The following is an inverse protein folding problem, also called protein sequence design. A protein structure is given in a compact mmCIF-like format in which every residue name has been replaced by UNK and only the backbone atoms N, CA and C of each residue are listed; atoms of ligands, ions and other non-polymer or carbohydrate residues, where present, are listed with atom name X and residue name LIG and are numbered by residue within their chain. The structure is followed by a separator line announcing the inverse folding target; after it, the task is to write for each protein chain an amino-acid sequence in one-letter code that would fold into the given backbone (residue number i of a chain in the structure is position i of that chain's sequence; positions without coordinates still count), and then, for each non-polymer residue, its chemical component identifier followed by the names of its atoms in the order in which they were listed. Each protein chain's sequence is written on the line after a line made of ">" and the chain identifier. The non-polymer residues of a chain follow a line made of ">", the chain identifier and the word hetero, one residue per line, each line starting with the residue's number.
data_IF_444201958612
#
_entry.id   IF_444201958612
#
_cell.length_a   1.000
_cell.length_b   1.000
_cell.length_c   1.000
_cell.angle_alpha   90.00
_cell.angle_beta   90.00
_cell.angle_gamma   90.00
#
_symmetry.space_group_name_H-M   'P 1'
#
loop_
_entity.id
_entity.type
_entity.pdbx_description
1 polymer ?
#
# COMPACT_ATOMS: atom_id res chain seq x y z
N UNK A 1 -0.16 -8.77 7.48
CA UNK A 1 -2.03 -8.95 8.10
C UNK A 1 -2.11 -9.87 7.97
N UNK A 2 -3.29 -10.32 8.66
CA UNK A 2 -4.15 -11.58 9.39
C UNK A 2 -5.34 -11.69 8.49
N UNK A 3 -6.23 -12.65 8.10
CA UNK A 3 -7.38 -12.89 7.38
C UNK A 3 -7.81 -14.03 7.94
N UNK A 4 -9.05 -14.18 7.90
CA UNK A 4 -9.43 -15.48 7.82
C UNK A 4 -10.23 -16.13 6.75
N UNK A 5 -10.28 -17.17 6.24
CA UNK A 5 -10.66 -17.19 4.81
C UNK A 5 -12.14 -17.84 4.99
N UNK A 6 -13.31 -17.63 4.47
CA UNK A 6 -14.64 -17.89 4.91
C UNK A 6 -14.91 -18.74 3.51
N UNK A 7 -15.09 -19.85 3.09
CA UNK A 7 -16.15 -20.70 2.05
C UNK A 7 -17.51 -19.59 1.44
N UNK A 8 -17.50 -18.98 0.73
CA UNK A 8 -18.90 -19.00 0.41
C UNK A 8 -20.08 -19.81 -0.63
N UNK A 9 -18.81 -20.52 -1.72
CA UNK A 9 -19.39 -21.48 -2.51
C UNK A 9 -17.71 -22.25 -2.68
N UNK A 10 -18.45 -23.62 -3.27
CA UNK A 10 -17.13 -24.53 -3.49
C UNK A 10 -15.97 -24.12 -3.97
N UNK A 11 -15.45 -22.60 -4.72
CA UNK A 11 -14.65 -22.59 -5.67
C UNK A 11 -14.48 -21.15 -4.78
N UNK A 12 -15.28 -20.25 -4.25
CA UNK A 12 -15.45 -18.65 -3.97
C UNK A 12 -15.29 -18.74 -2.53
N UNK A 13 -14.08 -17.66 -2.19
CA UNK A 13 -14.00 -16.85 -0.68
C UNK A 13 -13.34 -15.90 -0.34
N UNK A 14 -14.44 -15.59 0.90
CA UNK A 14 -13.83 -14.08 0.88
C UNK A 14 -13.25 -14.02 2.35
N UNK A 15 -12.34 -13.06 2.49
CA UNK A 15 -11.20 -13.25 2.95
C UNK A 15 -11.44 -11.82 4.08
N UNK A 16 -12.31 -11.52 5.04
CA UNK A 16 -11.61 -10.43 5.96
C UNK A 16 -10.67 -10.16 6.09
N UNK A 17 -9.81 -8.95 6.35
CA UNK A 17 -8.80 -8.94 6.19
C UNK A 17 -8.40 -7.44 7.86
N UNK A 18 -6.76 -8.19 8.44
CA UNK A 18 -6.90 -6.72 9.33
C UNK A 18 -5.58 -6.51 9.67
N UNK A 19 -4.77 -5.54 9.75
CA UNK A 19 -3.36 -5.18 9.37
C UNK A 19 -2.96 -3.82 10.35
N UNK A 20 -1.74 -4.13 10.69
CA UNK A 20 -0.32 -2.98 11.27
C UNK A 20 0.63 -3.18 10.50
N UNK A 21 0.60 -1.73 9.70
CA UNK A 21 2.16 -1.46 9.33
C UNK A 21 2.46 -0.03 9.37
N UNK A 22 4.30 -0.49 10.01
CA UNK A 22 4.83 0.70 10.85
C UNK A 22 5.41 0.66 9.74
N UNK A 23 5.98 2.46 9.30
CA UNK A 23 7.01 3.04 8.10
C UNK A 23 7.75 3.66 8.90
N UNK A 24 8.93 4.05 8.51
CA UNK A 24 9.87 4.74 8.67
C UNK A 24 10.28 5.61 7.66
N UNK A 25 10.46 6.64 7.53
CA UNK A 25 11.31 7.51 5.88
C UNK A 25 12.28 8.42 6.76
N UNK A 26 13.04 8.43 6.28
CA UNK A 26 14.29 9.15 6.19
C UNK A 26 14.47 10.35 4.93
N UNK A 27 15.28 11.03 4.90
CA UNK A 27 15.25 11.87 4.07
C UNK A 27 16.48 12.59 4.65
N UNK A 28 17.53 12.81 3.39
CA UNK A 28 18.33 13.10 3.53
C UNK A 28 18.58 14.77 3.95
N UNK A 29 19.23 15.55 4.45
CA UNK A 29 19.30 16.79 4.05
C UNK A 29 19.86 17.57 3.02
N UNK A 30 19.21 19.06 2.44
CA UNK A 30 19.81 19.04 0.67
C UNK A 30 20.13 20.22 1.32
N UNK A 31 20.85 21.17 0.07
CA UNK A 31 21.40 22.13 0.34
C UNK A 31 21.65 22.56 -1.33
N UNK A 32 20.61 23.88 -1.52
CA UNK A 32 20.53 24.59 -2.75
C UNK A 32 20.56 25.95 -2.07
N UNK A 33 21.87 26.36 -3.35
CA UNK A 33 22.38 27.89 -3.13
C UNK A 33 21.98 28.09 -1.59
N UNK A 34 21.08 28.85 -1.19
CA UNK A 34 20.78 29.87 -0.42
C UNK A 34 19.80 29.27 0.67
N UNK A 35 19.44 28.05 0.72
CA UNK A 35 18.63 27.37 0.91
C UNK A 35 19.15 26.16 1.62
N UNK A 36 18.92 26.11 3.53
CA UNK A 36 18.96 24.44 3.80
C UNK A 36 18.13 23.79 4.23
N UNK A 37 17.66 22.38 3.62
CA UNK A 37 16.64 21.98 4.16
C UNK A 37 17.04 20.91 4.86
N UNK A 38 16.39 20.97 5.92
CA UNK A 38 16.94 20.22 7.43
C UNK A 38 16.29 18.87 7.27
N UNK A 39 16.74 17.33 7.35
CA UNK A 39 16.39 16.37 7.06
C UNK A 39 14.99 15.81 8.13
N UNK A 40 14.47 15.49 7.41
CA UNK A 40 13.02 15.18 7.42
C UNK A 40 13.23 13.50 8.32
N UNK A 41 12.64 13.10 9.54
CA UNK A 41 12.61 11.95 10.38
C UNK A 41 11.06 11.77 10.61
N UNK A 42 10.41 10.31 9.63
CA UNK A 42 9.24 10.05 9.83
C UNK A 42 9.01 8.68 10.32
N UNK A 43 7.67 8.94 11.01
CA UNK A 43 7.36 7.55 11.61
C UNK A 43 5.75 7.50 11.78
N UNK A 44 5.39 6.52 11.36
CA UNK A 44 3.89 5.99 10.88
C UNK A 44 3.46 4.88 11.37
N UNK A 45 2.68 4.63 12.37
CA UNK A 45 1.45 3.48 12.52
C UNK A 45 0.43 3.56 11.54
N UNK A 46 -0.45 3.09 10.57
CA UNK A 46 -1.50 2.56 10.07
C UNK A 46 -2.08 1.18 10.17
N UNK A 47 -2.70 1.72 10.59
CA UNK A 47 -3.97 0.30 10.88
C UNK A 47 -4.77 0.35 9.43
N UNK A 48 -5.23 -1.31 9.30
CA UNK A 48 -5.71 -1.71 7.74
C UNK A 48 -6.75 -2.45 8.13
N UNK A 49 -7.95 -2.29 7.40
CA UNK A 49 -8.81 -3.03 7.78
C UNK A 49 -9.81 -3.10 6.45
N UNK A 50 -10.40 -4.68 5.43
CA UNK A 50 -10.42 -4.65 4.53
C UNK A 50 -10.83 -5.77 4.14
N UNK A 51 -11.67 -6.40 3.36
CA UNK A 51 -11.50 -7.42 2.48
C UNK A 51 -11.46 -8.03 1.41
N UNK A 52 -11.12 -9.25 1.22
CA UNK A 52 -10.95 -9.90 -0.39
C UNK A 52 -12.13 -10.81 -0.82
N UNK A 53 -12.32 -10.66 -2.37
CA UNK A 53 -13.18 -11.87 -2.72
C UNK A 53 -12.19 -12.79 -3.69
N UNK A 54 -11.92 -14.03 -3.64
CA UNK A 54 -11.53 -14.56 -4.59
C UNK A 54 -12.18 -16.06 -5.14
N UNK A 55 -12.00 -16.19 -6.28
CA UNK A 55 -12.30 -17.51 -7.11
C UNK A 55 -11.34 -18.16 -7.66
N UNK A 56 -11.03 -19.74 -7.30
CA UNK A 56 -10.28 -20.59 -7.62
C UNK A 56 -10.85 -21.62 -8.69
N UNK A 57 -10.94 -21.52 -9.73
CA UNK A 57 -11.33 -22.97 -10.53
C UNK A 57 -9.78 -23.66 -11.38
N UNK A 58 -9.96 -24.49 -11.39
CA UNK A 58 -8.53 -25.27 -12.05
C UNK A 58 -9.17 -25.84 -13.24
N UNK A 59 -8.77 -25.32 -14.45
CA UNK A 59 -8.84 -25.59 -15.55
C UNK A 59 -7.85 -26.50 -16.83
N UNK A 60 -8.04 -27.69 -16.96
CA UNK A 60 -7.32 -28.63 -16.84
C UNK A 60 -5.99 -28.73 -16.12
N UNK A 61 -4.75 -28.21 -16.07
CA UNK A 61 -3.55 -28.02 -14.92
C UNK A 61 -3.37 -26.75 -14.39
N UNK A 62 -4.00 -25.95 -15.11
CA UNK A 62 -3.84 -24.21 -14.53
C UNK A 62 -4.89 -23.80 -13.62
N UNK A 63 -4.47 -23.72 -12.55
CA UNK A 63 -4.84 -22.55 -11.34
C UNK A 63 -5.67 -21.49 -11.77
N UNK A 64 -6.43 -20.73 -12.22
CA UNK A 64 -6.66 -19.62 -12.42
C UNK A 64 -7.52 -18.73 -11.31
N UNK A 65 -7.06 -17.84 -10.93
CA UNK A 65 -7.67 -17.36 -9.60
C UNK A 65 -7.79 -15.64 -10.06
N UNK A 66 -8.93 -15.17 -10.25
CA UNK A 66 -9.35 -14.14 -10.26
C UNK A 66 -9.44 -13.44 -8.48
N UNK A 67 -9.44 -12.35 -8.16
CA UNK A 67 -9.18 -11.81 -6.99
C UNK A 67 -9.51 -10.40 -7.44
N UNK A 68 -10.66 -9.84 -6.04
CA UNK A 68 -10.80 -8.70 -6.29
C UNK A 68 -10.37 -8.11 -4.67
N UNK A 69 -10.18 -7.00 -4.44
CA UNK A 69 -10.35 -6.76 -2.86
C UNK A 69 -10.84 -5.28 -2.52
N UNK A 70 -10.70 -4.75 -1.37
CA UNK A 70 -10.66 -3.00 -0.86
C UNK A 70 -10.63 -2.84 0.86
N UNK A 71 -9.54 -1.83 0.79
CA UNK A 71 -8.99 -1.67 2.19
C UNK A 71 -8.97 -0.42 2.53
N UNK A 72 -9.27 -0.02 3.88
CA UNK A 72 -9.37 0.96 4.63
C UNK A 72 -7.88 1.30 5.08
N UNK A 73 -7.36 2.68 5.23
CA UNK A 73 -6.56 2.66 5.32
C UNK A 73 -6.50 3.93 6.90
N UNK A 74 -5.78 4.01 7.70
CA UNK A 74 -5.82 4.63 8.84
C UNK A 74 -4.98 4.79 9.38
N UNK A 75 -4.31 6.06 9.61
CA UNK A 75 -3.27 6.62 10.32
C UNK A 75 -3.72 6.65 11.72
N UNK A 76 -2.98 5.81 12.11
CA UNK A 76 -3.53 5.38 13.84
C UNK A 76 -2.64 6.64 14.61
N UNK A 77 -0.99 6.31 14.04
CA UNK A 77 -0.36 7.67 14.72
C UNK A 77 0.50 8.12 13.67
N UNK A 78 0.79 8.97 13.62
CA UNK A 78 1.82 9.72 12.78
C UNK A 78 2.91 10.73 13.59
N UNK A 79 3.79 11.22 13.69
CA UNK A 79 5.21 11.82 14.42
C UNK A 79 4.92 12.98 12.80
N UNK A 80 4.24 14.02 12.99
CA UNK A 80 4.18 15.04 11.93
C UNK A 80 5.59 15.64 11.73
N UNK A 81 6.15 15.19 10.49
CA UNK A 81 7.29 15.70 9.75
C UNK A 81 7.26 17.09 9.73
N UNK A 82 8.01 17.60 10.62
CA UNK A 82 8.93 19.23 10.46
C UNK A 82 9.77 19.29 9.85
N UNK A 83 9.96 19.21 8.44
CA UNK A 83 10.99 20.14 7.66
C UNK A 83 11.20 21.36 8.39
N UNK A 84 12.76 21.58 8.56
CA UNK A 84 12.89 22.49 9.52
C UNK A 84 13.57 23.76 7.82
N UNK A 85 13.29 24.39 7.44
CA UNK A 85 13.84 25.19 6.13
C UNK A 85 14.79 26.45 7.02
N UNK A 86 16.13 26.33 6.55
CA UNK A 86 16.87 27.61 6.91
C UNK A 86 16.95 28.60 5.47
N UNK A 87 17.17 29.70 5.13
CA UNK A 87 17.45 30.41 3.87
C UNK A 87 19.12 30.49 4.84
N UNK A 88 19.92 30.65 4.26
CA UNK A 88 21.34 32.02 4.86
C UNK A 88 21.03 32.53 4.75
N UNK A 89 20.35 33.72 6.40
CA UNK A 89 20.31 34.95 6.61
C UNK A 89 18.68 35.19 7.36
N UNK A 90 17.74 34.02 7.05
CA UNK A 90 16.30 34.06 7.57
C UNK A 90 15.85 32.86 7.93
N UNK A 91 15.22 32.79 8.89
CA UNK A 91 14.53 31.15 9.54
C UNK A 91 13.75 31.70 9.11
N UNK A 92 12.84 30.48 7.73
CA UNK A 92 11.31 30.11 7.55
C UNK A 92 11.00 29.53 8.52
N UNK A 93 9.58 29.67 8.64
CA UNK A 93 8.58 28.98 9.79
C UNK A 93 8.90 27.52 9.19
N UNK A 94 8.79 25.99 9.54
CA UNK A 94 8.88 24.74 9.37
C UNK A 94 7.35 24.73 8.57
N UNK A 95 7.16 24.06 7.80
CA UNK A 95 6.62 23.68 6.83
C UNK A 95 5.64 22.13 7.17
N UNK A 96 4.65 22.45 7.64
CA UNK A 96 4.22 20.89 8.32
C UNK A 96 3.47 20.17 7.17
N UNK A 97 3.96 19.01 6.85
CA UNK A 97 3.21 18.08 6.51
C UNK A 97 1.87 17.40 6.73
N UNK A 98 0.76 17.61 6.80
CA UNK A 98 -0.34 17.50 7.65
C UNK A 98 -0.80 15.64 6.85
N UNK A 99 -0.45 14.76 7.48
CA UNK A 99 -0.97 13.80 6.99
C UNK A 99 -2.54 13.01 6.17
N UNK A 100 -2.67 12.52 5.72
CA UNK A 100 -3.62 11.92 5.00
C UNK A 100 -4.30 11.01 6.23
N UNK A 101 -5.82 11.46 7.05
CA UNK A 101 -5.99 10.59 8.55
C UNK A 101 -6.70 9.14 7.84
N UNK A 102 -6.92 9.29 6.85
CA UNK A 102 -7.62 7.83 5.82
C UNK A 102 -7.40 8.17 4.49
N UNK A 103 -7.14 6.67 3.98
CA UNK A 103 -6.79 6.40 2.52
C UNK A 103 -7.63 4.97 2.44
N UNK A 104 -8.32 4.77 0.93
CA UNK A 104 -9.17 3.37 0.87
C UNK A 104 -8.02 3.45 -0.41
N UNK A 105 -8.22 1.98 -0.37
CA UNK A 105 -7.21 0.95 -1.47
C UNK A 105 -8.39 -0.05 -2.65
N UNK A 106 -8.36 -0.24 -3.29
CA UNK A 106 -9.42 -0.97 -4.39
C UNK A 106 -8.45 -1.32 -5.40
N UNK A 107 -8.66 -2.63 -5.66
CA UNK A 107 -8.13 -3.90 -6.91
C UNK A 107 -8.42 -4.63 -7.21
N UNK A 108 -7.95 -5.36 -8.32
CA UNK A 108 -8.16 -6.58 -9.32
C UNK A 108 -6.94 -7.43 -9.01
N UNK A 109 -6.65 -8.54 -9.00
CA UNK A 109 -5.43 -9.46 -9.20
C UNK A 109 -6.48 -10.40 -10.21
N UNK A 110 -5.39 -11.32 -11.45
CA UNK A 110 -5.70 -12.35 -12.01
C UNK A 110 -4.26 -13.54 -11.56
N UNK A 111 -4.21 -14.74 -11.30
CA UNK A 111 -3.16 -15.22 -10.92
C UNK A 111 -3.22 -16.61 -11.73
N UNK A 112 -2.94 -17.32 -12.78
CA UNK A 112 -2.56 -18.13 -13.23
C UNK A 112 -1.41 -19.32 -13.02
N UNK A 113 -1.28 -20.12 -11.67
CA UNK A 113 -0.70 -21.14 -11.34
C UNK A 113 -0.65 -22.63 -12.13
N UNK A 114 0.42 -22.76 -13.00
CA UNK A 114 0.51 -24.34 -13.13
C UNK A 114 1.77 -24.90 -11.62
N UNK A 115 2.01 -26.25 -12.48
CA UNK A 115 3.11 -26.87 -11.59
C UNK A 115 4.39 -26.29 -10.97
N UNK A 116 4.93 -25.38 -12.22
CA UNK A 116 6.19 -24.91 -12.12
C UNK A 116 6.46 -23.50 -12.56
N UNK A 117 4.78 -22.85 -13.09
CA UNK A 117 4.95 -21.02 -12.96
C UNK A 117 3.99 -20.64 -12.40
N UNK A 118 4.00 -19.60 -11.67
CA UNK A 118 2.65 -18.57 -11.40
C UNK A 118 2.75 -17.44 -11.88
N UNK A 119 2.06 -16.45 -12.89
CA UNK A 119 2.00 -15.67 -13.24
C UNK A 119 0.82 -14.66 -12.74
N UNK A 120 0.81 -13.46 -12.52
CA UNK A 120 -0.03 -12.60 -12.46
C UNK A 120 -0.27 -11.23 -12.42
N UNK A 121 -0.88 -11.07 -12.85
CA UNK A 121 -1.41 -9.11 -13.43
C UNK A 121 -2.30 -8.82 -12.07
N UNK A 122 -1.90 -7.37 -11.28
CA UNK A 122 -2.68 -6.72 -10.45
C UNK A 122 -3.04 -5.37 -10.46
N UNK A 123 -3.80 -4.63 -10.46
CA UNK A 123 -4.21 -3.47 -10.61
C UNK A 123 -4.80 -3.08 -9.10
N UNK A 124 -4.01 -2.15 -8.75
CA UNK A 124 -4.54 -1.04 -7.29
C UNK A 124 -5.02 0.19 -7.81
N UNK A 125 -5.81 0.43 -7.38
CA UNK A 125 -6.10 1.85 -6.92
C UNK A 125 -6.10 2.32 -5.26
N UNK A 126 -5.71 3.24 -5.69
CA UNK A 126 -5.74 4.20 -4.42
C UNK A 126 -6.14 5.59 -4.03
N UNK A 127 -7.15 5.80 -2.91
CA UNK A 127 -7.73 7.52 -3.21
C UNK A 127 -7.56 7.79 -1.62
N UNK A 128 -6.48 8.72 -2.02
CA UNK A 128 -6.98 9.71 -0.09
C UNK A 128 -7.83 10.86 -0.73
N UNK A 129 -7.72 11.96 0.34
CA UNK A 129 -8.32 12.86 0.30
C UNK A 129 -7.44 14.47 -0.90
N UNK A 130 -6.34 14.18 -0.58
CA UNK A 130 -5.37 15.02 -1.63
C UNK A 130 -4.73 14.43 -2.71
N UNK A 131 -4.90 12.86 -2.75
CA UNK A 131 -4.29 12.60 -4.17
C UNK A 131 -5.02 10.82 -4.35
N UNK A 132 -4.90 10.81 -5.83
CA UNK A 132 -5.01 9.21 -6.23
C UNK A 132 -3.96 8.49 -7.04
N UNK A 133 -4.01 7.46 -6.81
CA UNK A 133 -2.94 6.97 -7.73
C UNK A 133 -3.35 5.57 -7.82
N UNK A 134 -2.98 5.06 -9.10
CA UNK A 134 -3.03 3.97 -9.82
C UNK A 134 -1.94 3.15 -10.42
N UNK A 135 -1.80 2.12 -9.59
CA UNK A 135 -1.16 0.98 -10.31
C UNK A 135 -1.20 -0.57 -10.29
N UNK A 136 -0.59 -0.35 -11.55
CA UNK A 136 -0.35 -1.81 -12.16
C UNK A 136 0.60 -3.12 -12.23
N UNK A 137 1.04 -3.66 -12.18
CA UNK A 137 2.05 -4.47 -11.61
C UNK A 137 1.82 -6.16 -12.25
N UNK A 138 2.86 -6.92 -12.86
CA UNK A 138 2.97 -8.46 -13.38
C UNK A 138 3.95 -8.98 -12.46
N UNK A 139 3.50 -10.06 -12.35
CA UNK A 139 4.30 -10.85 -11.23
C UNK A 139 4.62 -12.02 -12.23
N UNK A 140 5.57 -12.33 -11.70
CA UNK A 140 6.20 -13.98 -12.16
C UNK A 140 7.26 -14.60 -11.18
N UNK A 141 6.58 -16.07 -11.09
CA UNK A 141 7.26 -16.88 -9.99
C UNK A 141 7.55 -17.99 -10.73
N UNK A 142 9.27 -18.88 -10.68
CA UNK A 142 9.15 -20.07 -11.02
C UNK A 142 9.17 -20.67 -9.91
N UNK A 143 8.70 -21.72 -9.85
CA UNK A 143 8.42 -23.05 -8.79
C UNK A 143 9.08 -23.94 -9.25
N UNK A 144 11.10 -24.30 -8.99
CA UNK A 144 11.87 -25.05 -9.13
C UNK A 144 11.75 -26.20 -8.57
#
# INVERSE_FOLDING_TARGET
>A
MLGSNYKLFSTTHIKPMLGLKYSKIREASYLEDNLSIASVKERTIEGILGVKLANSNTLKSVIITPEIYAFAHKNIKSKIPSAQTNIIDNRILPIYIRKLPLSFSYGAKLSLKTKSIEIGINYNGTKANKFISHLGSINFKINL
#
